data_IF_619809835085
#
_entry.id   IF_619809835085
#
_cell.length_a   1.000
_cell.length_b   1.000
_cell.length_c   1.000
_cell.angle_alpha   90.00
_cell.angle_beta   90.00
_cell.angle_gamma   90.00
#
_symmetry.space_group_name_H-M   'P 1'
#
loop_
_entity.id
_entity.type
_entity.pdbx_description
1 polymer ?
#
# COMPACT_ATOMS: atom_id res chain seq x y z
N UNK A 1 -16.72 5.74 -13.04
CA UNK A 1 -16.36 4.66 -12.47
C UNK A 1 -17.27 3.79 -12.18
N UNK A 2 -18.53 3.32 -11.28
CA UNK A 2 -19.37 2.07 -11.29
C UNK A 2 -19.78 1.81 -12.37
N UNK A 3 -20.05 2.90 -13.52
CA UNK A 3 -20.79 2.52 -14.19
C UNK A 3 -19.65 1.74 -15.42
N UNK A 4 -18.59 1.90 -15.53
CA UNK A 4 -17.36 0.92 -16.30
C UNK A 4 -16.85 -0.31 -15.10
N UNK A 5 -17.76 -0.38 -14.08
CA UNK A 5 -17.39 -1.44 -13.30
C UNK A 5 -18.62 -2.42 -13.69
N UNK A 6 -20.19 -2.18 -13.71
CA UNK A 6 -20.61 -2.69 -13.90
C UNK A 6 -20.62 -3.06 -15.53
N UNK A 7 -20.45 -2.55 -17.00
CA UNK A 7 -19.79 -2.86 -18.08
C UNK A 7 -18.69 -4.01 -17.85
N UNK A 8 -17.87 -3.93 -17.01
CA UNK A 8 -16.77 -5.08 -17.00
C UNK A 8 -17.42 -6.35 -15.99
N UNK A 9 -18.54 -6.43 -15.31
CA UNK A 9 -19.21 -7.58 -14.75
C UNK A 9 -20.00 -7.67 -15.96
N UNK A 10 -20.62 -7.29 -16.96
CA UNK A 10 -21.72 -7.79 -18.22
C UNK A 10 -20.61 -8.38 -19.32
N UNK A 11 -19.05 -8.31 -19.10
CA UNK A 11 -18.59 -9.10 -20.17
C UNK A 11 -17.94 -9.97 -19.31
N UNK A 12 -18.36 -10.37 -18.24
CA UNK A 12 -18.01 -11.94 -17.41
C UNK A 12 -16.46 -11.62 -16.90
N UNK A 13 -16.37 -10.81 -16.30
CA UNK A 13 -15.19 -10.01 -15.17
C UNK A 13 -15.48 -10.44 -13.89
N UNK A 14 -15.23 -11.32 -13.09
CA UNK A 14 -15.10 -11.65 -11.29
C UNK A 14 -14.47 -10.71 -10.16
N UNK A 15 -13.65 -9.97 -11.05
CA UNK A 15 -12.62 -9.36 -10.27
C UNK A 15 -11.60 -8.43 -10.80
N UNK A 16 -11.96 -7.41 -10.43
CA UNK A 16 -10.80 -6.16 -10.32
C UNK A 16 -9.89 -5.55 -9.59
N UNK A 17 -9.13 -5.13 -9.79
CA UNK A 17 -8.30 -3.81 -8.90
C UNK A 17 -8.73 -2.82 -9.49
N UNK A 18 -8.53 -1.69 -8.48
CA UNK A 18 -9.01 -0.10 -8.00
C UNK A 18 -7.48 0.25 -8.28
N UNK A 19 -7.37 0.82 -9.55
CA UNK A 19 -5.72 1.17 -9.11
C UNK A 19 -5.32 3.09 -8.91
N UNK A 20 -6.17 3.44 -7.52
CA UNK A 20 -6.20 4.95 -7.37
C UNK A 20 -4.98 4.81 -6.40
N UNK A 21 -4.17 5.24 -6.50
CA UNK A 21 -3.18 5.44 -5.39
C UNK A 21 -3.80 5.56 -3.98
N UNK A 22 -4.94 6.21 -3.74
CA UNK A 22 -5.43 6.80 -2.43
C UNK A 22 -6.93 6.36 -2.50
N UNK A 23 -7.40 5.29 -2.96
CA UNK A 23 -9.01 5.34 -3.22
C UNK A 23 -9.47 5.44 -1.38
N UNK A 24 -9.00 5.12 -0.43
CA UNK A 24 -10.10 5.93 0.77
C UNK A 24 -9.49 7.54 1.01
N UNK A 25 -8.90 8.03 0.51
CA UNK A 25 -8.42 9.79 0.83
C UNK A 25 -9.61 10.71 1.04
N UNK A 26 -10.40 10.24 -0.38
CA UNK A 26 -11.22 11.32 -0.80
C UNK A 26 -12.76 10.81 -0.08
N UNK A 27 -13.02 10.98 1.12
CA UNK A 27 -14.46 9.95 2.22
C UNK A 27 -15.35 10.34 1.48
N UNK A 28 -15.73 11.40 0.84
CA UNK A 28 -16.76 11.51 -0.17
C UNK A 28 -17.47 10.72 -1.15
N UNK A 29 -16.54 11.32 -1.90
CA UNK A 29 -15.69 10.04 -3.20
C UNK A 29 -16.31 8.93 -2.56
N UNK A 30 -15.13 8.31 -2.27
CA UNK A 30 -15.13 6.55 -1.86
C UNK A 30 -16.45 6.27 -1.11
N UNK A 31 -17.43 6.97 -0.40
CA UNK A 31 -18.38 6.20 -0.04
C UNK A 31 -19.73 6.30 -0.93
N UNK A 32 -20.05 7.23 -1.97
CA UNK A 32 -20.36 7.44 -3.08
C UNK A 32 -20.49 6.27 -3.90
N UNK A 33 -19.11 5.98 -4.17
CA UNK A 33 -18.61 4.97 -4.88
C UNK A 33 -18.99 3.48 -4.41
N UNK A 34 -18.97 3.29 -2.77
CA UNK A 34 -18.95 2.42 -2.31
C UNK A 34 -20.71 1.79 -2.32
N UNK A 35 -21.12 3.05 -1.98
CA UNK A 35 -22.66 3.01 -2.09
C UNK A 35 -23.41 2.29 -3.11
N UNK A 36 -22.91 3.00 -4.36
CA UNK A 36 -23.46 2.80 -5.73
C UNK A 36 -23.25 1.23 -6.15
N UNK A 37 -22.03 0.66 -5.79
CA UNK A 37 -21.39 -0.90 -6.27
C UNK A 37 -22.31 -1.78 -5.08
N UNK A 38 -22.83 -1.13 -3.65
CA UNK A 38 -23.08 -2.11 -2.89
C UNK A 38 -24.90 -2.44 -3.28
N UNK A 39 -25.29 -0.69 -4.32
CA UNK A 39 -26.46 -0.35 -4.96
C UNK A 39 -26.89 -1.38 -6.01
N UNK A 40 -26.33 -1.66 -6.60
CA UNK A 40 -26.19 -2.01 -7.79
C UNK A 40 -26.21 -3.72 -8.06
N UNK A 41 -25.43 -4.12 -6.98
CA UNK A 41 -25.14 -5.85 -6.56
C UNK A 41 -24.46 -5.90 -8.09
N UNK A 42 -23.24 -5.22 -8.30
CA UNK A 42 -22.71 -6.11 -9.42
C UNK A 42 -22.03 -7.40 -9.69
N UNK A 43 -22.12 -7.68 -7.93
CA UNK A 43 -21.22 -9.43 -8.10
C UNK A 43 -19.76 -9.28 -8.03
N UNK A 44 -19.00 -7.93 -8.97
CA UNK A 44 -17.59 -7.79 -8.74
C UNK A 44 -16.82 -7.65 -7.50
N UNK A 45 -16.03 -8.74 -7.46
CA UNK A 45 -15.12 -8.62 -6.13
C UNK A 45 -14.15 -7.61 -6.23
N UNK A 46 -12.99 -6.72 -5.69
CA UNK A 46 -12.32 -5.77 -6.48
C UNK A 46 -11.67 -5.55 -4.75
N UNK A 47 -10.04 -5.26 -5.55
CA UNK A 47 -8.93 -4.96 -4.46
C UNK A 47 -8.62 -2.87 -4.69
N UNK A 48 -8.34 -2.61 -3.76
CA UNK A 48 -7.29 -1.21 -3.55
C UNK A 48 -6.29 -0.65 -3.30
N UNK A 49 -5.74 -0.16 -3.02
CA UNK A 49 -4.50 0.55 -2.31
C UNK A 49 -4.80 1.25 -1.53
N UNK A 50 -4.55 1.81 -0.60
CA UNK A 50 -4.82 2.62 0.85
C UNK A 50 -3.92 2.68 1.42
N UNK A 51 -3.85 3.93 2.26
CA UNK A 51 -2.81 4.46 3.62
C UNK A 51 -3.36 3.74 5.07
N UNK A 52 -2.43 3.21 5.74
CA UNK A 52 -3.10 2.84 7.45
C UNK A 52 -3.81 3.83 8.00
N UNK A 53 -3.47 5.45 7.66
CA UNK A 53 -4.18 6.43 8.44
C UNK A 53 -5.44 6.61 8.04
N UNK A 54 -5.79 5.98 6.89
CA UNK A 54 -7.00 6.69 6.46
C UNK A 54 -8.02 5.64 7.07
N UNK A 55 -8.01 4.11 7.54
CA UNK A 55 -8.63 3.35 8.16
C UNK A 55 -9.33 3.13 9.19
N UNK A 56 -10.81 3.02 9.26
CA UNK A 56 -11.43 3.07 10.33
C UNK A 56 -12.55 1.85 9.76
N UNK A 57 -12.78 1.51 11.31
CA UNK A 57 -13.84 0.51 11.31
C UNK A 57 -14.98 0.73 10.54
N UNK A 58 -15.42 1.85 9.90
CA UNK A 58 -16.46 2.09 9.33
C UNK A 58 -16.26 2.42 7.66
N UNK A 59 -14.94 2.55 7.57
CA UNK A 59 -14.18 2.40 6.30
C UNK A 59 -13.96 0.94 5.73
N UNK A 60 -13.20 0.33 6.52
CA UNK A 60 -13.13 -1.18 6.25
C UNK A 60 -14.63 -1.79 6.04
N UNK A 61 -15.59 -1.42 7.08
CA UNK A 61 -17.12 -1.97 6.91
C UNK A 61 -18.12 -1.66 5.98
N UNK A 62 -17.58 -1.01 4.82
CA UNK A 62 -17.69 0.19 3.76
C UNK A 62 -17.46 -1.27 2.74
N UNK A 63 -16.26 -0.63 2.89
CA UNK A 63 -15.30 -1.46 1.93
C UNK A 63 -15.82 -3.52 1.89
N UNK A 64 -16.10 -3.61 2.61
CA UNK A 64 -16.70 -5.13 2.59
C UNK A 64 -17.83 -5.50 2.14
N UNK A 65 -18.77 -4.39 2.81
CA UNK A 65 -20.15 -4.60 2.11
C UNK A 65 -20.35 -4.34 0.70
N UNK A 66 -19.26 -3.37 -0.07
CA UNK A 66 -19.44 -3.39 -1.13
C UNK A 66 -18.54 -4.30 -2.16
N UNK A 67 -17.86 -5.42 -1.81
CA UNK A 67 -17.24 -6.52 -2.39
C UNK A 67 -15.56 -6.35 -2.47
N UNK A 68 -15.15 -5.46 -1.39
CA UNK A 68 -13.80 -5.53 -1.28
C UNK A 68 -13.32 -6.70 -0.82
N UNK A 69 -12.44 -7.36 -1.95
CA UNK A 69 -11.34 -8.85 -1.21
C UNK A 69 -10.22 -8.70 -0.49
N UNK A 70 -9.41 -7.44 -0.78
CA UNK A 70 -8.29 -7.29 -0.17
C UNK A 70 -7.74 -5.67 -0.39
N UNK A 71 -6.92 -5.34 0.72
CA UNK A 71 -6.20 -3.85 0.52
C UNK A 71 -5.05 -3.86 1.20
N UNK A 72 -4.38 -3.37 -0.38
CA UNK A 72 -2.82 -3.16 0.10
C UNK A 72 -2.56 -1.92 0.65
N UNK A 73 -1.76 -1.92 1.57
CA UNK A 73 -1.09 -0.74 2.55
C UNK A 73 0.60 -0.87 2.33
N UNK A 74 0.93 0.44 1.91
CA UNK A 74 2.32 1.20 2.35
C UNK A 74 2.69 1.08 3.39
N UNK A 75 3.53 0.00 3.85
CA UNK A 75 3.76 0.00 5.14
C UNK A 75 5.22 0.76 5.41
N UNK A 76 6.09 0.49 4.43
CA UNK A 76 7.45 1.14 3.61
C UNK A 76 8.46 0.41 4.66
N UNK A 77 8.76 0.45 5.65
CA UNK A 77 9.41 -0.51 6.62
C UNK A 77 8.97 -0.75 8.19
N UNK A 78 9.59 -1.51 8.71
CA UNK A 78 9.13 -2.51 10.17
C UNK A 78 9.92 -1.34 10.73
N UNK A 79 10.55 -0.51 11.15
CA UNK A 79 11.43 0.65 11.34
C UNK A 79 11.29 2.28 11.29
N UNK A 80 10.68 2.37 12.47
CA UNK A 80 10.33 4.17 13.17
C UNK A 80 10.97 5.06 12.26
N UNK A 81 12.12 5.21 12.99
CA UNK A 81 13.01 5.69 12.59
C UNK A 81 13.22 6.41 11.16
N UNK A 82 13.03 4.72 10.35
CA UNK A 82 13.46 5.20 8.90
C UNK A 82 11.59 5.65 8.11
N UNK A 83 10.93 5.46 8.65
CA UNK A 83 9.44 5.91 8.23
C UNK A 83 9.42 7.60 8.51
N UNK A 84 9.97 7.91 9.62
CA UNK A 84 10.46 9.21 9.91
C UNK A 84 11.05 10.13 9.17
N UNK A 85 11.89 9.52 8.73
CA UNK A 85 13.43 10.03 7.80
C UNK A 85 12.22 10.40 6.13
N UNK A 86 11.38 9.20 6.06
CA UNK A 86 11.08 8.89 4.35
C UNK A 86 9.94 9.94 4.91
N UNK A 87 9.92 10.84 6.23
CA UNK A 87 8.25 11.20 6.18
C UNK A 87 7.33 10.95 6.10
N UNK A 88 7.07 9.41 5.63
CA UNK A 88 6.11 8.42 6.20
C UNK A 88 5.13 8.86 6.74
N UNK A 89 4.90 9.53 7.96
CA UNK A 89 3.58 9.88 8.91
C UNK A 89 3.01 9.24 9.62
N UNK A 90 3.56 7.70 8.99
CA UNK A 90 2.45 6.85 9.93
C UNK A 90 3.40 6.04 11.05
N UNK A 91 3.09 5.22 12.04
CA UNK A 91 3.65 4.74 13.28
C UNK A 91 3.30 2.85 12.77
N UNK A 92 4.18 2.52 13.45
CA UNK A 92 3.91 0.65 13.50
C UNK A 92 2.44 0.18 14.20
N UNK A 93 2.19 1.40 15.32
CA UNK A 93 0.83 1.01 15.76
C UNK A 93 -0.01 0.93 15.25
N UNK A 94 -0.29 2.22 14.63
CA UNK A 94 -1.10 2.55 13.30
C UNK A 94 -1.26 1.61 11.77
N UNK A 95 -0.14 1.15 11.74
CA UNK A 95 0.05 -0.18 10.45
C UNK A 95 -0.98 -1.58 11.57
N UNK A 96 -0.98 -1.77 12.96
CA UNK A 96 -1.01 -3.23 13.20
C UNK A 96 -2.55 -2.98 13.51
N UNK A 97 -2.92 -1.78 13.77
CA UNK A 97 -4.14 -1.51 14.18
C UNK A 97 -5.54 -1.32 12.72
N UNK A 98 -4.79 -0.94 11.35
CA UNK A 98 -5.48 -0.84 10.54
C UNK A 98 -5.54 -2.48 10.08
N UNK A 99 -4.10 -3.09 10.14
CA UNK A 99 -4.51 -4.91 9.37
C UNK A 99 -5.50 -5.45 10.92
N UNK A 100 -5.57 -5.19 12.06
CA UNK A 100 -6.78 -5.94 12.74
C UNK A 100 -7.99 -5.28 12.07
N UNK A 101 -8.17 -4.40 12.00
CA UNK A 101 -9.21 -3.66 11.47
C UNK A 101 -9.89 -4.56 9.90
N UNK A 102 -8.89 -4.51 9.34
CA UNK A 102 -9.12 -5.27 7.79
C UNK A 102 -9.36 -6.29 8.68
N UNK A 103 -8.55 -7.10 8.94
CA UNK A 103 -8.79 -8.80 9.11
C UNK A 103 -10.81 -8.98 9.93
N UNK A 104 -10.77 -8.37 10.53
CA UNK A 104 -12.37 -7.73 11.64
C UNK A 104 -13.03 -7.99 10.28
N UNK A 105 -13.01 -6.87 8.96
CA UNK A 105 -14.30 -6.95 8.38
C UNK A 105 -14.11 -7.90 7.53
N UNK A 106 -12.70 -9.21 7.18
CA UNK A 106 -13.02 -10.15 6.52
C UNK A 106 -12.34 -9.60 5.34
N UNK A 107 -11.79 -8.86 5.15
CA UNK A 107 -10.93 -8.14 3.82
C UNK A 107 -8.97 -8.90 4.10
N UNK A 108 -9.19 -9.33 3.49
CA UNK A 108 -7.55 -9.89 3.16
C UNK A 108 -6.54 -8.82 3.00
N UNK A 109 -5.36 -8.39 3.91
CA UNK A 109 -4.57 -7.33 3.78
C UNK A 109 -3.19 -7.46 3.23
N UNK A 110 -2.78 -6.81 2.59
CA UNK A 110 -0.88 -7.21 1.78
C UNK A 110 -0.27 -5.90 2.64
N UNK A 111 0.47 -5.97 3.45
CA UNK A 111 1.79 -5.28 3.46
C UNK A 111 2.86 -4.54 2.35
N UNK A 112 2.79 -4.12 1.60
CA UNK A 112 4.26 -3.66 0.71
C UNK A 112 5.39 -3.08 2.00
N UNK A 113 6.29 -3.26 1.53
CA UNK A 113 7.67 -2.85 2.45
C UNK A 113 8.57 -2.03 1.26
N UNK A 114 9.36 -1.32 1.07
CA UNK A 114 10.25 -0.90 0.15
C UNK A 114 12.02 -1.28 0.94
N UNK A 115 12.72 -1.90 0.45
CA UNK A 115 13.99 -1.85 0.18
C UNK A 115 15.01 -1.00 -0.42
N UNK A 116 16.24 -0.28 0.83
CA UNK A 116 17.18 0.92 0.33
C UNK A 116 16.59 1.95 0.36
N UNK A 117 15.78 1.98 1.03
CA UNK A 117 14.81 3.57 1.62
C UNK A 117 16.43 4.31 2.22
N UNK A 118 16.58 6.24 2.33
CA UNK A 118 17.27 6.27 2.90
C UNK A 118 17.51 5.91 4.42
N UNK A 119 18.86 6.06 5.08
CA UNK A 119 18.78 5.54 6.82
C UNK A 119 19.00 4.11 6.62
N UNK A 120 18.71 3.07 5.63
CA UNK A 120 18.10 1.83 5.90
C UNK A 120 19.22 1.29 6.36
N UNK A 121 19.42 0.30 7.04
CA UNK A 121 20.87 -0.32 7.45
C UNK A 121 20.34 -1.83 7.38
N UNK A 122 21.06 -3.11 7.74
CA UNK A 122 21.16 -4.22 7.81
C UNK A 122 20.14 -4.74 9.03
N UNK A 123 20.40 -3.53 9.90
CA UNK A 123 20.08 -4.20 11.72
C UNK A 123 18.14 -3.89 11.19
N UNK A 124 17.64 -2.42 10.90
CA UNK A 124 17.04 -1.99 10.34
C UNK A 124 15.93 -2.36 9.34
N UNK A 125 16.26 -3.17 7.98
CA UNK A 125 15.83 -4.35 7.86
C UNK A 125 15.20 -5.30 8.29
N UNK A 126 16.35 -6.21 8.65
CA UNK A 126 16.20 -7.21 9.86
C UNK A 126 14.46 -6.90 10.76
N UNK A 127 14.98 -5.76 11.20
CA UNK A 127 13.65 -5.56 12.01
C UNK A 127 12.17 -4.85 11.22
N UNK A 128 12.35 -4.60 9.99
CA UNK A 128 11.38 -4.82 8.91
C UNK A 128 11.07 -6.32 8.04
N UNK A 129 11.72 -6.91 8.38
CA UNK A 129 11.45 -8.47 7.84
C UNK A 129 10.57 -8.95 9.31
N UNK A 130 10.92 -9.12 10.35
CA UNK A 130 10.29 -9.21 11.64
C UNK A 130 8.68 -8.86 12.01
N UNK A 131 9.48 -7.41 11.34
CA UNK A 131 7.65 -7.03 11.82
C UNK A 131 6.27 -7.49 10.14
N UNK A 132 7.07 -7.33 9.01
CA UNK A 132 6.37 -8.50 8.01
C UNK A 132 5.56 -9.62 8.69
N UNK A 133 6.72 -10.07 9.29
CA UNK A 133 6.18 -12.27 9.99
C UNK A 133 5.04 -11.58 11.09
N UNK A 134 5.59 -10.52 11.87
CA UNK A 134 4.90 -10.57 12.79
C UNK A 134 2.78 -9.35 12.49
N UNK A 135 3.07 -8.91 11.46
CA UNK A 135 2.11 -8.92 11.15
C UNK A 135 0.94 -10.18 10.02
N UNK A 136 1.76 -10.83 9.50
CA UNK A 136 1.36 -12.39 9.07
C UNK A 136 0.70 -13.15 10.16
N UNK A 137 2.03 -13.43 11.08
CA UNK A 137 1.31 -14.36 12.23
C UNK A 137 0.00 -13.83 12.91
N UNK A 138 0.05 -12.64 13.41
CA UNK A 138 -0.52 -12.06 14.33
C UNK A 138 -2.21 -11.90 13.61
N UNK A 139 -2.31 -11.31 12.22
CA UNK A 139 -3.22 -10.49 11.43
C UNK A 139 -3.19 -11.87 10.03
N UNK A 140 -2.78 -12.52 9.43
CA UNK A 140 -2.80 -13.07 8.38
C UNK A 140 -2.42 -12.43 7.33
N UNK A 141 -1.61 -11.40 7.20
CA UNK A 141 -1.52 -10.16 6.37
C UNK A 141 -0.71 -11.26 5.68
N UNK A 142 -0.66 -10.73 4.02
CA UNK A 142 0.04 -11.21 3.20
C UNK A 142 1.22 -10.15 3.06
N UNK A 143 2.39 -10.27 2.75
CA UNK A 143 3.36 -8.54 2.27
C UNK A 143 4.61 -9.18 1.28
N UNK A 144 4.76 -8.23 0.71
CA UNK A 144 5.77 -8.10 -0.15
C UNK A 144 6.90 -6.90 -0.15
N UNK A 145 7.61 -7.19 -0.78
CA UNK A 145 9.39 -6.68 -1.00
C UNK A 145 9.59 -6.01 -2.07
N UNK A 146 9.74 -4.42 -2.25
CA UNK A 146 10.08 -3.72 -3.68
C UNK A 146 11.20 -2.58 -3.49
N UNK A 147 12.05 -2.74 -4.39
CA UNK A 147 13.49 -2.22 -4.22
C UNK A 147 12.74 -0.64 -4.37
N UNK A 148 13.27 0.37 -3.76
CA UNK A 148 13.61 1.68 -4.01
C UNK A 148 13.72 2.01 -5.42
N UNK A 149 12.52 2.43 -5.97
CA UNK A 149 12.60 3.23 -7.51
C UNK A 149 12.64 5.01 -7.30
N UNK A 150 13.55 5.82 -7.40
CA UNK A 150 13.52 7.09 -7.03
C UNK A 150 12.59 8.08 -8.20
N UNK A 151 11.28 7.67 -8.26
CA UNK A 151 11.09 8.43 -9.39
C UNK A 151 11.24 10.12 -9.31
N UNK A 152 10.79 10.53 -10.57
CA UNK A 152 10.99 12.23 -10.49
C UNK A 152 9.94 12.83 -10.44
N UNK A 153 10.20 14.07 -9.51
CA UNK A 153 9.91 14.95 -8.67
C UNK A 153 9.48 14.28 -7.10
N UNK A 154 10.13 13.03 -6.71
CA UNK A 154 9.80 12.51 -5.38
C UNK A 154 11.08 13.43 -4.74
N UNK A 155 10.69 13.81 -3.53
CA UNK A 155 12.15 14.57 -2.86
C UNK A 155 13.22 13.54 -2.55
N UNK A 156 13.11 11.97 -2.42
CA UNK A 156 14.27 11.71 -2.74
C UNK A 156 15.51 11.45 -4.02
N UNK A 157 14.54 11.98 -5.14
CA UNK A 157 14.93 11.91 -6.27
C UNK A 157 15.56 13.03 -6.21
N UNK A 158 15.01 13.93 -6.37
CA UNK A 158 15.67 15.71 -6.37
C UNK A 158 16.73 15.67 -4.94
N UNK A 159 16.33 15.58 -4.29
CA UNK A 159 17.48 15.47 -3.23
C UNK A 159 18.42 14.29 -2.78
N UNK A 160 18.51 13.58 -3.60
CA UNK A 160 19.55 12.64 -3.77
C UNK A 160 20.36 12.60 -2.56
N UNK A 161 21.16 13.45 -3.21
CA UNK A 161 22.44 13.95 -2.63
C UNK A 161 22.80 13.93 -0.94
N UNK A 162 21.43 14.66 -0.12
CA UNK A 162 20.77 14.77 0.50
C UNK A 162 20.51 13.63 1.40
N UNK A 163 20.17 12.90 1.10
CA UNK A 163 19.60 11.66 1.62
C UNK A 163 21.01 10.59 1.55
N UNK A 164 22.13 10.78 0.87
CA UNK A 164 23.05 10.21 0.40
C UNK A 164 22.54 8.84 -0.79
N UNK A 165 21.75 8.98 -0.85
CA UNK A 165 21.33 7.94 -2.02
C UNK A 165 22.41 8.57 -3.80
N UNK A 166 22.35 7.60 -4.29
CA UNK A 166 23.46 7.29 -5.60
C UNK A 166 22.14 6.64 -5.86
N UNK A 167 21.85 7.48 -7.67
CA UNK A 167 21.36 7.28 -8.93
C UNK A 167 22.54 6.15 -9.59
N UNK A 168 22.36 4.91 -9.76
CA UNK A 168 22.76 3.87 -10.69
C UNK A 168 22.19 4.05 -12.04
N UNK A 169 21.17 4.12 -12.06
CA UNK A 169 20.92 3.92 -13.40
C UNK A 169 19.76 5.04 -14.06
N UNK A 170 20.09 5.40 -15.34
CA UNK A 170 18.71 6.26 -16.11
C UNK A 170 17.76 5.65 -17.09
N UNK A 171 17.54 4.44 -17.21
CA UNK A 171 17.18 3.69 -18.11
C UNK A 171 15.82 3.34 -17.27
N UNK A 172 14.48 3.67 -17.82
CA UNK A 172 13.22 3.76 -17.09
C UNK A 172 12.87 2.55 -16.93
N UNK A 173 13.14 1.57 -18.12
CA UNK A 173 12.73 -0.12 -18.40
C UNK A 173 13.12 -0.73 -16.46
N UNK A 174 14.17 0.07 -15.74
CA UNK A 174 14.44 -1.04 -14.55
C UNK A 174 13.83 -0.10 -13.57
N UNK A 175 13.23 1.16 -14.08
CA UNK A 175 12.33 1.60 -12.70
C UNK A 175 10.82 0.86 -12.54
N UNK A 176 10.90 -0.49 -11.74
CA UNK A 176 9.89 -1.24 -11.90
C UNK A 176 10.23 -1.77 -10.48
N UNK A 177 10.39 -1.53 -9.38
CA UNK A 177 10.57 -1.91 -8.16
C UNK A 177 10.91 -3.30 -8.12
N UNK A 178 11.80 -4.15 -9.15
CA UNK A 178 12.27 -5.02 -8.92
C UNK A 178 13.91 -4.97 -8.77
N UNK A 179 14.12 -3.98 -9.83
CA UNK A 179 16.01 -3.95 -10.55
C UNK A 179 16.33 -2.94 -9.05
N UNK A 180 17.86 -2.96 -8.83
CA UNK A 180 18.73 -2.10 -7.99
C UNK A 180 19.36 -0.92 -8.91
N UNK A 181 18.11 0.50 -8.99
CA UNK A 181 18.42 1.59 -9.57
C UNK A 181 19.20 2.88 -8.92
N UNK A 182 19.42 2.41 -7.43
CA UNK A 182 19.73 3.46 -6.59
C UNK A 182 20.36 2.65 -5.51
N UNK A 183 21.37 3.35 -4.79
CA UNK A 183 22.19 2.51 -3.52
C UNK A 183 22.11 3.73 -2.80
N UNK A 184 21.73 3.66 -1.06
CA UNK A 184 22.52 4.43 -0.17
C UNK A 184 23.52 3.41 0.23
N UNK A 185 24.78 4.05 0.71
CA UNK A 185 25.36 3.67 1.89
C UNK A 185 24.88 3.38 3.66
N UNK A 186 24.94 1.85 3.23
CA UNK A 186 24.41 1.20 4.86
C UNK A 186 25.75 0.51 4.96
#
# INVERSE_FOLDING_TARGET
CVDEIEALAALGFSEITIEDDLFTLYRKHFLAVCGELTARNTGIRWNAFSRVDTITPEIVGTMARAGCQAICFGVESGNQEVLDLVKKHSSLAKVKEAMRMTKEAGISALASFIVGLPGETEETLRKTVEFAEELKNEFGSLYGFHILSPFPGTEVRERAADYGLEILSSDWRSYDANHVVSRTPG
#
